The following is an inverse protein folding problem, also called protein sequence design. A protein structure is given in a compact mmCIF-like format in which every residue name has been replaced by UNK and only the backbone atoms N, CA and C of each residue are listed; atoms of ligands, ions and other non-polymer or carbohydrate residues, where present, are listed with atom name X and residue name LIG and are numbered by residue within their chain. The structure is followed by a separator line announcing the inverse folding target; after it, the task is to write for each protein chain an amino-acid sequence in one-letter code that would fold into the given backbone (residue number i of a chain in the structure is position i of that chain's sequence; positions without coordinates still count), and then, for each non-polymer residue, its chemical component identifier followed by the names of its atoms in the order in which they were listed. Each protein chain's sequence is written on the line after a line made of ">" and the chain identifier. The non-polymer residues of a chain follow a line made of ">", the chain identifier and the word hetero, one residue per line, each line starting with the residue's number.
data_IF_436733558678
#
_entry.id   IF_436733558678
#
_cell.length_a   1.000
_cell.length_b   1.000
_cell.length_c   1.000
_cell.angle_alpha   90.00
_cell.angle_beta   90.00
_cell.angle_gamma   90.00
#
_symmetry.space_group_name_H-M   'P 1'
#
loop_
_entity.id
_entity.type
_entity.pdbx_description
1 polymer ?
#
# COMPACT_ATOMS: atom_id res chain seq x y z
N UNK A 1 2.12 18.69 -19.38
CA UNK A 1 2.79 18.61 -18.17
C UNK A 1 2.20 19.56 -17.09
N UNK A 2 1.42 20.58 -17.03
CA UNK A 2 0.74 20.85 -15.79
C UNK A 2 -0.24 20.64 -14.93
N UNK A 3 -1.37 19.11 -15.21
CA UNK A 3 -1.78 18.31 -14.60
C UNK A 3 -0.96 17.45 -13.81
N UNK A 4 0.13 17.00 -14.36
CA UNK A 4 0.98 16.36 -13.09
C UNK A 4 1.71 16.59 -11.91
N UNK A 5 1.97 17.68 -11.76
CA UNK A 5 2.47 18.36 -11.14
C UNK A 5 1.36 19.10 -9.99
N UNK A 6 0.54 19.66 -10.57
CA UNK A 6 -0.87 19.90 -9.31
C UNK A 6 -1.45 18.77 -8.71
N UNK A 7 -1.61 17.17 -9.25
CA UNK A 7 -1.74 16.48 -8.36
C UNK A 7 -1.06 15.73 -7.25
N UNK A 8 0.30 16.38 -7.44
CA UNK A 8 1.03 16.01 -6.68
C UNK A 8 1.12 16.91 -5.84
N UNK A 9 1.15 18.96 -5.80
CA UNK A 9 1.47 19.47 -4.80
C UNK A 9 0.42 19.18 -3.84
N UNK A 10 -0.99 18.74 -4.45
CA UNK A 10 -1.92 19.00 -3.64
C UNK A 10 -2.09 17.58 -2.54
N UNK A 11 -1.90 16.65 -3.54
CA UNK A 11 -1.22 15.26 -2.46
C UNK A 11 -0.54 15.30 -1.51
N UNK A 12 0.75 16.30 -1.36
CA UNK A 12 1.43 16.28 -0.86
C UNK A 12 0.85 17.44 0.16
N UNK A 13 0.42 18.33 0.00
CA UNK A 13 -0.32 19.27 1.38
C UNK A 13 -1.24 18.78 2.20
N UNK A 14 -2.40 18.17 1.37
CA UNK A 14 -3.33 17.57 2.46
C UNK A 14 -2.61 16.66 3.43
N UNK A 15 -1.78 15.03 2.84
CA UNK A 15 -1.11 14.11 3.37
C UNK A 15 -0.02 14.85 4.52
N UNK A 16 0.78 15.78 4.23
CA UNK A 16 1.61 17.04 5.77
C UNK A 16 0.96 17.29 6.49
N UNK A 17 -0.58 18.09 5.75
CA UNK A 17 -1.46 18.72 7.11
C UNK A 17 -1.86 17.59 8.06
N UNK A 18 -2.86 16.71 7.64
CA UNK A 18 -3.07 15.54 8.36
C UNK A 18 -1.73 15.32 9.29
N UNK A 19 -1.00 15.16 8.82
CA UNK A 19 0.20 14.31 9.67
C UNK A 19 0.88 15.47 10.58
N UNK A 20 0.45 16.66 10.15
CA UNK A 20 1.02 17.80 11.33
C UNK A 20 -0.55 17.52 12.55
N UNK A 21 -1.22 17.54 12.00
CA UNK A 21 -2.39 17.40 12.82
C UNK A 21 -2.29 15.60 13.90
N UNK A 22 -1.76 15.27 13.25
CA UNK A 22 -1.59 13.99 14.14
C UNK A 22 -2.47 13.22 13.98
N UNK A 23 -3.73 12.74 12.79
CA UNK A 23 -4.68 12.07 12.18
C UNK A 23 -4.31 10.99 11.50
N UNK A 24 -2.95 11.03 10.90
CA UNK A 24 -2.21 9.88 9.99
C UNK A 24 -0.60 9.77 10.14
N UNK A 25 0.10 8.91 10.83
CA UNK A 25 1.48 8.87 10.70
C UNK A 25 2.19 8.29 9.49
N UNK A 26 3.40 8.69 9.19
CA UNK A 26 3.53 8.15 7.67
C UNK A 26 4.90 7.68 8.51
N UNK A 27 4.30 6.12 8.15
CA UNK A 27 5.76 5.46 8.28
C UNK A 27 6.19 4.69 6.45
N UNK A 28 7.45 4.29 6.60
CA UNK A 28 8.13 3.64 5.30
C UNK A 28 7.33 2.18 5.32
N UNK A 29 6.82 1.90 4.40
CA UNK A 29 6.99 0.19 4.05
C UNK A 29 7.54 -0.46 2.65
N UNK A 30 8.66 -1.05 2.86
CA UNK A 30 9.35 -1.61 1.38
C UNK A 30 8.35 -2.47 0.76
N UNK A 31 8.40 -2.41 -0.40
CA UNK A 31 7.39 -3.12 -1.52
C UNK A 31 7.43 -5.02 -0.94
N UNK A 32 7.78 -5.09 -0.19
CA UNK A 32 7.83 -6.69 -0.19
C UNK A 32 6.68 -6.89 1.22
N UNK A 33 7.15 -5.68 1.89
CA UNK A 33 5.94 -5.54 3.08
C UNK A 33 4.67 -4.46 3.05
N UNK A 34 4.80 -4.40 1.62
CA UNK A 34 3.06 -3.39 1.01
C UNK A 34 2.37 -4.25 0.86
N UNK A 35 1.55 -4.67 1.67
CA UNK A 35 0.21 -5.46 1.63
C UNK A 35 -0.91 -5.43 0.26
N UNK A 36 -1.34 -4.11 0.90
CA UNK A 36 -2.14 -3.19 -0.24
C UNK A 36 -1.67 -3.35 -1.80
N UNK A 37 -0.19 -3.59 -2.45
CA UNK A 37 -0.10 -3.79 -3.34
C UNK A 37 -0.48 -4.85 -4.24
N UNK A 38 -1.25 -6.04 -3.74
CA UNK A 38 -1.81 -7.70 -4.48
C UNK A 38 -3.10 -6.94 -4.63
N UNK A 39 -3.72 -5.74 -4.09
CA UNK A 39 -4.95 -5.64 -5.08
C UNK A 39 -5.07 -4.19 -6.09
N UNK A 40 -3.65 -3.50 -5.84
CA UNK A 40 -3.83 -2.83 -6.80
C UNK A 40 -2.77 -2.22 -7.67
N UNK A 41 -1.67 -3.51 -7.89
CA UNK A 41 -0.84 -3.67 -8.94
C UNK A 41 -0.73 -5.00 -9.38
N UNK A 42 -0.51 -4.72 -10.97
CA UNK A 42 0.01 -6.71 -11.11
C UNK A 42 1.01 -6.99 -10.85
N UNK A 43 1.81 -7.84 -10.69
CA UNK A 43 2.46 -8.47 -9.13
C UNK A 43 3.35 -9.52 -10.07
N UNK A 44 4.70 -9.81 -9.90
CA UNK A 44 5.02 -10.88 -10.44
C UNK A 44 4.73 -12.25 -9.66
N UNK A 45 4.44 -13.20 -9.81
CA UNK A 45 4.17 -14.42 -9.11
C UNK A 45 4.59 -14.59 -7.74
N UNK A 46 5.76 -14.70 -7.58
CA UNK A 46 6.82 -14.58 -5.93
C UNK A 46 6.71 -13.70 -5.37
N UNK A 47 6.59 -12.38 -5.78
CA UNK A 47 5.89 -11.36 -4.74
C UNK A 47 4.18 -11.48 -4.63
N UNK A 48 3.32 -11.62 -5.38
CA UNK A 48 2.04 -12.31 -5.32
C UNK A 48 2.09 -13.10 -3.86
N UNK A 49 2.55 -14.32 -4.18
CA UNK A 49 2.81 -15.68 -3.44
C UNK A 49 2.77 -15.06 -2.05
N UNK A 50 4.22 -14.32 -1.75
CA UNK A 50 4.37 -13.46 -0.77
C UNK A 50 3.54 -12.58 0.59
N UNK A 51 3.22 -11.89 -0.33
CA UNK A 51 1.95 -10.69 0.19
C UNK A 51 0.70 -11.34 0.44
N UNK A 52 0.38 -12.95 -0.24
CA UNK A 52 -0.44 -13.29 -0.33
C UNK A 52 -1.01 -14.15 1.43
N UNK A 53 0.17 -14.82 1.41
CA UNK A 53 0.88 -15.68 2.70
C UNK A 53 0.94 -14.55 3.95
N UNK A 54 1.45 -13.62 3.85
CA UNK A 54 1.41 -12.60 4.76
C UNK A 54 -0.32 -11.75 5.32
N UNK A 55 -0.99 -11.98 3.89
CA UNK A 55 -2.48 -11.28 4.26
C UNK A 55 -3.20 -12.27 4.99
N UNK A 56 -2.61 -13.60 5.22
CA UNK A 56 -3.31 -14.59 5.96
C UNK A 56 -4.24 -15.80 5.10
N UNK A 57 -4.03 -15.37 3.57
CA UNK A 57 -5.36 -16.90 3.09
C UNK A 57 -4.64 -17.89 3.16
N UNK A 58 -5.35 -18.60 3.42
CA UNK A 58 -5.05 -19.95 3.72
C UNK A 58 -5.74 -20.47 2.68
N UNK A 59 -5.84 -22.15 2.43
CA UNK A 59 -6.77 -22.71 1.78
C UNK A 59 -7.74 -23.34 3.34
N UNK A 60 -9.38 -23.51 2.44
CA UNK A 60 -9.98 -23.39 3.00
C UNK A 60 -10.66 -25.37 3.68
N UNK A 61 -9.53 -26.09 3.10
CA UNK A 61 -9.49 -27.47 3.97
C UNK A 61 -8.30 -27.44 5.19
N UNK A 62 -7.56 -26.45 5.06
CA UNK A 62 -6.44 -26.51 6.36
C UNK A 62 -7.08 -25.62 7.70
N UNK A 63 -8.59 -25.40 7.44
CA UNK A 63 -9.73 -25.10 8.91
C UNK A 63 -9.97 -26.03 9.51
N UNK A 64 -10.05 -27.27 9.39
CA UNK A 64 -10.55 -28.43 9.74
C UNK A 64 -9.85 -29.62 10.25
#
# INVERSE_FOLDING_TARGET
>A
MHGRCKHIDVRYHFLRDLTREGVVELSHCSTMEQIADIMTKPLKLETFCNLRDKLGVCDAHSLG
#
